data_IF_478696806953
#
_entry.id   IF_478696806953
#
_cell.length_a   1.000
_cell.length_b   1.000
_cell.length_c   1.000
_cell.angle_alpha   90.00
_cell.angle_beta   90.00
_cell.angle_gamma   90.00
#
_symmetry.space_group_name_H-M   'P 1'
#
loop_
_entity.id
_entity.type
_entity.pdbx_description
1 polymer ?
#
# COMPACT_ATOMS: atom_id res chain seq x y z
N UNK A 1 18.35 -40.97 -26.90
CA UNK A 1 17.34 -40.19 -26.95
C UNK A 1 17.08 -39.09 -25.87
N UNK A 2 16.69 -37.52 -26.64
CA UNK A 2 17.58 -36.36 -26.34
C UNK A 2 16.11 -35.41 -24.99
N UNK A 3 16.92 -34.97 -24.03
CA UNK A 3 15.95 -34.27 -23.17
C UNK A 3 15.50 -32.99 -24.28
N UNK A 4 14.08 -32.76 -24.04
CA UNK A 4 13.29 -31.35 -24.30
C UNK A 4 13.25 -30.92 -23.22
N UNK A 5 13.43 -29.88 -23.05
CA UNK A 5 13.49 -28.45 -22.26
C UNK A 5 12.99 -27.56 -23.48
N UNK A 6 11.68 -26.63 -22.71
CA UNK A 6 10.84 -25.99 -22.97
C UNK A 6 11.15 -24.23 -23.25
N UNK A 7 10.93 -23.50 -23.77
CA UNK A 7 11.61 -22.53 -24.08
C UNK A 7 10.78 -21.37 -23.58
N UNK A 8 10.62 -20.73 -21.98
CA UNK A 8 9.93 -19.36 -21.68
C UNK A 8 11.02 -18.25 -21.73
N UNK A 9 12.04 -18.02 -22.54
CA UNK A 9 12.86 -16.80 -22.42
C UNK A 9 12.79 -16.24 -23.93
N UNK A 10 12.03 -15.25 -23.68
CA UNK A 10 12.05 -13.55 -24.52
C UNK A 10 10.68 -13.14 -24.32
N UNK A 11 10.41 -12.09 -23.87
CA UNK A 11 9.44 -11.35 -23.51
C UNK A 11 10.34 -10.06 -23.51
N UNK A 12 10.75 -9.63 -25.22
CA UNK A 12 11.05 -7.90 -25.15
C UNK A 12 9.89 -6.95 -23.84
N UNK A 13 10.35 -6.05 -23.12
CA UNK A 13 9.81 -5.00 -23.06
C UNK A 13 10.32 -3.92 -23.54
N UNK A 14 8.87 -3.06 -24.14
CA UNK A 14 9.43 -1.78 -25.17
C UNK A 14 10.18 -0.49 -24.75
N UNK A 15 11.06 -0.03 -24.99
CA UNK A 15 11.36 1.31 -25.02
C UNK A 15 10.35 2.19 -24.91
N UNK A 16 10.47 3.10 -24.06
CA UNK A 16 9.72 4.30 -23.62
C UNK A 16 10.86 4.97 -24.11
N UNK A 17 10.51 6.14 -24.87
CA UNK A 17 11.76 7.14 -25.01
C UNK A 17 11.98 8.55 -23.83
N UNK A 18 13.24 8.64 -24.12
CA UNK A 18 13.59 9.72 -23.36
C UNK A 18 13.26 10.69 -23.00
N UNK A 19 13.34 11.32 -22.01
CA UNK A 19 13.13 12.78 -21.56
C UNK A 19 12.47 13.36 -20.25
N UNK A 20 11.46 12.45 -19.42
CA UNK A 20 11.31 12.73 -18.04
C UNK A 20 11.30 11.28 -16.97
N UNK A 21 12.57 10.76 -16.44
CA UNK A 21 12.61 10.41 -15.07
C UNK A 21 11.73 10.49 -14.09
N UNK A 22 10.95 10.05 -13.57
CA UNK A 22 10.41 10.26 -12.13
C UNK A 22 11.31 9.18 -11.41
N UNK A 23 11.25 9.73 -10.04
CA UNK A 23 12.82 9.41 -9.41
C UNK A 23 12.44 7.96 -8.12
N UNK A 24 11.44 7.12 -9.00
CA UNK A 24 11.11 6.16 -8.39
C UNK A 24 11.83 4.71 -8.83
N UNK A 25 12.02 5.27 -10.00
CA UNK A 25 12.37 3.83 -11.05
C UNK A 25 13.63 3.24 -10.71
N UNK A 26 14.64 3.80 -10.11
CA UNK A 26 16.32 3.62 -9.92
C UNK A 26 15.80 2.60 -8.72
N UNK A 27 14.91 1.98 -7.67
CA UNK A 27 14.63 0.81 -6.91
C UNK A 27 14.62 -0.24 -7.30
N UNK A 28 14.44 -0.69 -8.19
CA UNK A 28 14.20 -1.92 -8.58
C UNK A 28 15.62 -3.00 -9.48
N UNK A 29 16.57 -2.23 -9.40
CA UNK A 29 18.07 -2.75 -10.37
C UNK A 29 18.86 -2.52 -9.90
N UNK A 30 19.51 -3.18 -8.12
CA UNK A 30 20.58 -3.77 -8.18
C UNK A 30 20.62 -4.70 -7.66
N UNK A 31 21.54 -5.37 -8.29
CA UNK A 31 22.09 -7.03 -8.15
C UNK A 31 22.06 -7.75 -7.02
N UNK A 32 21.37 -8.30 -6.10
CA UNK A 32 21.76 -8.95 -4.66
C UNK A 32 23.49 -9.14 -4.22
N UNK A 33 23.45 -7.90 -3.75
CA UNK A 33 24.94 -8.18 -2.78
C UNK A 33 24.61 -9.42 -1.54
N UNK A 34 25.50 -10.33 -1.21
CA UNK A 34 25.74 -11.57 -0.21
C UNK A 34 25.73 -11.04 0.94
N UNK A 35 24.75 -10.82 1.95
CA UNK A 35 24.53 -10.47 3.11
C UNK A 35 26.07 -11.29 3.66
N UNK A 36 26.65 -9.76 3.77
CA UNK A 36 28.08 -10.71 4.84
C UNK A 36 27.87 -10.25 6.51
N UNK A 37 27.84 -11.50 6.88
CA UNK A 37 27.28 -11.47 8.62
C UNK A 37 25.73 -11.41 8.99
N UNK A 38 25.26 -12.90 9.55
CA UNK A 38 24.30 -13.30 9.88
C UNK A 38 24.18 -12.51 11.30
N UNK A 39 23.07 -11.33 11.80
CA UNK A 39 22.83 -10.72 12.99
C UNK A 39 22.86 -11.69 13.80
N UNK A 40 22.87 -11.59 14.98
CA UNK A 40 23.21 -12.21 16.49
C UNK A 40 22.08 -12.50 17.28
N UNK A 41 20.82 -13.29 16.68
CA UNK A 41 19.43 -13.08 16.72
C UNK A 41 19.86 -13.96 17.96
N UNK A 42 19.06 -13.26 19.10
CA UNK A 42 19.05 -14.01 20.33
C UNK A 42 17.18 -14.28 20.34
N UNK A 43 17.23 -15.77 20.21
CA UNK A 43 16.04 -16.34 19.71
C UNK A 43 14.54 -15.09 20.43
N UNK A 44 14.06 -14.40 19.25
CA UNK A 44 12.67 -14.24 19.36
C UNK A 44 11.48 -15.05 19.56
N UNK A 45 11.32 -15.51 20.84
CA UNK A 45 10.34 -16.84 20.94
C UNK A 45 9.05 -16.48 20.04
N UNK A 46 8.82 -18.01 19.89
CA UNK A 46 7.27 -18.45 19.08
C UNK A 46 6.37 -17.66 19.53
N UNK A 47 6.17 -16.65 19.81
CA UNK A 47 4.90 -16.16 20.15
C UNK A 47 3.79 -15.07 19.01
N UNK A 48 3.24 -15.49 18.69
CA UNK A 48 2.21 -14.89 18.33
C UNK A 48 1.89 -13.53 18.18
N UNK A 49 2.64 -12.40 18.98
CA UNK A 49 2.54 -10.85 18.89
C UNK A 49 2.77 -10.30 18.25
N UNK A 50 1.73 -9.30 17.76
CA UNK A 50 1.96 -8.62 16.59
C UNK A 50 2.90 -8.14 17.03
N UNK A 51 4.32 -7.59 15.65
CA UNK A 51 5.41 -6.99 15.46
C UNK A 51 5.32 -5.29 15.43
N UNK A 52 5.86 -4.58 16.25
CA UNK A 52 5.53 -2.96 15.44
C UNK A 52 7.03 -2.72 15.30
N UNK A 53 7.13 -1.90 14.22
CA UNK A 53 8.10 -1.78 13.64
C UNK A 53 7.74 -0.29 13.78
N UNK A 54 8.74 1.01 14.21
CA UNK A 54 8.85 2.21 14.64
C UNK A 54 10.03 2.52 13.39
N UNK A 55 9.69 3.67 12.77
CA UNK A 55 11.15 4.46 12.07
C UNK A 55 11.05 5.69 12.58
N UNK A 56 12.45 6.01 12.55
CA UNK A 56 13.31 7.19 12.92
C UNK A 56 12.75 8.17 11.93
N UNK A 57 12.05 9.05 12.41
CA UNK A 57 11.78 10.37 11.07
C UNK A 57 12.44 11.68 11.71
N UNK A 58 13.34 11.60 12.49
CA UNK A 58 14.13 13.20 12.82
C UNK A 58 13.95 13.80 11.84
N UNK A 59 14.39 15.06 11.99
CA UNK A 59 15.45 15.81 11.00
C UNK A 59 15.99 15.56 10.31
N UNK A 60 17.51 15.00 10.68
CA UNK A 60 18.63 14.64 9.94
C UNK A 60 18.23 13.32 9.26
N UNK A 61 17.48 12.77 9.34
CA UNK A 61 17.25 11.61 8.54
C UNK A 61 16.03 11.64 7.89
N UNK A 62 15.12 13.40 8.06
CA UNK A 62 14.20 13.37 6.94
C UNK A 62 15.04 13.70 5.65
N UNK A 63 16.30 14.15 5.56
CA UNK A 63 17.04 14.05 4.72
C UNK A 63 17.52 13.47 3.58
N UNK A 64 17.76 11.98 4.49
CA UNK A 64 18.19 10.68 4.30
C UNK A 64 17.27 9.52 4.00
N UNK A 65 15.60 10.39 3.43
CA UNK A 65 14.41 8.89 3.09
C UNK A 65 13.73 8.27 4.32
N UNK A 66 13.82 8.96 5.76
CA UNK A 66 13.28 8.45 6.56
C UNK A 66 11.59 8.45 5.87
N UNK A 67 11.57 9.43 5.88
CA UNK A 67 9.72 9.68 4.95
C UNK A 67 9.51 8.49 4.43
N UNK A 68 10.42 8.58 3.07
CA UNK A 68 10.28 7.63 2.08
C UNK A 68 10.40 5.57 2.82
N UNK A 69 10.89 5.60 3.84
CA UNK A 69 11.16 4.34 4.29
C UNK A 69 9.84 4.02 5.08
N UNK A 70 9.38 5.03 5.82
CA UNK A 70 8.13 4.70 6.71
C UNK A 70 7.23 4.28 5.87
N UNK A 71 6.99 5.20 4.77
CA UNK A 71 5.49 5.01 3.35
C UNK A 71 5.98 3.57 3.09
N UNK A 72 7.09 3.16 2.57
CA UNK A 72 7.39 2.35 1.66
C UNK A 72 7.05 1.15 2.55
N UNK A 73 7.88 0.97 4.14
CA UNK A 73 7.42 -0.14 5.27
C UNK A 73 5.77 -0.23 5.52
N UNK A 74 5.23 0.76 5.58
CA UNK A 74 3.69 0.60 5.77
C UNK A 74 2.94 0.36 4.72
N UNK A 75 3.40 0.67 3.16
CA UNK A 75 2.54 0.10 2.54
C UNK A 75 2.63 -1.53 2.21
N UNK A 76 4.16 -2.22 2.50
CA UNK A 76 4.29 -3.81 2.25
C UNK A 76 4.27 -4.54 3.58
N UNK A 77 3.87 -3.77 4.74
CA UNK A 77 4.08 -4.40 5.80
C UNK A 77 2.70 -5.63 6.08
N UNK A 78 3.15 -6.91 6.13
CA UNK A 78 1.65 -7.75 6.35
C UNK A 78 0.94 -7.34 7.41
N UNK A 79 -0.14 -7.89 7.24
CA UNK A 79 -1.02 -8.02 8.23
C UNK A 79 -0.63 -8.74 9.45
N UNK A 80 -0.64 -7.73 10.48
CA UNK A 80 -0.44 -7.89 11.56
C UNK A 80 1.34 -7.47 12.39
N UNK A 81 1.09 -6.52 11.07
CA UNK A 81 2.79 -5.56 11.66
C UNK A 81 2.71 -4.48 11.19
N UNK A 82 2.47 -3.72 12.81
CA UNK A 82 2.14 -2.51 12.73
C UNK A 82 3.29 -1.44 12.45
N UNK A 83 3.43 -0.30 11.23
CA UNK A 83 4.36 0.28 11.22
C UNK A 83 4.01 1.66 11.62
N UNK A 84 5.05 1.90 12.41
CA UNK A 84 4.98 3.95 13.04
C UNK A 84 5.73 4.55 13.04
N UNK A 85 6.08 5.99 12.93
CA UNK A 85 6.80 6.61 13.09
C UNK A 85 7.28 7.02 14.64
N UNK A 86 8.56 7.39 14.67
CA UNK A 86 9.36 7.83 16.26
C UNK A 86 10.40 8.61 16.13
N UNK A 87 10.41 9.43 17.12
CA UNK A 87 11.18 10.36 17.50
C UNK A 87 13.02 9.59 16.94
N UNK A 88 14.15 10.15 17.31
CA UNK A 88 15.57 9.97 17.25
C UNK A 88 16.27 8.76 17.76
N UNK A 89 16.23 7.66 17.31
CA UNK A 89 17.00 6.26 17.98
C UNK A 89 18.25 6.73 18.40
N UNK A 90 18.81 7.62 17.82
CA UNK A 90 20.26 7.94 17.93
C UNK A 90 21.01 6.84 16.91
N UNK A 91 22.45 7.06 16.68
CA UNK A 91 23.40 6.15 16.18
C UNK A 91 23.19 6.12 14.52
N UNK A 92 22.38 7.32 14.23
CA UNK A 92 22.11 7.09 12.68
C UNK A 92 23.04 6.97 11.64
N UNK A 93 24.35 7.48 11.91
CA UNK A 93 25.61 7.52 10.65
C UNK A 93 25.32 7.95 9.78
N UNK A 94 24.43 7.25 9.05
CA UNK A 94 24.15 7.18 7.24
C UNK A 94 22.34 6.77 6.76
N UNK A 95 21.36 7.26 8.09
CA UNK A 95 19.77 6.97 7.55
C UNK A 95 19.02 6.60 8.69
N UNK A 96 17.42 6.58 8.61
CA UNK A 96 16.84 5.70 9.31
C UNK A 96 17.11 4.58 10.06
N UNK A 97 17.09 4.92 11.52
CA UNK A 97 16.88 3.34 12.15
C UNK A 97 15.43 2.80 12.29
N UNK A 98 15.28 1.81 12.36
CA UNK A 98 13.85 0.79 12.30
C UNK A 98 14.03 0.14 14.12
N UNK A 99 13.22 0.37 14.61
CA UNK A 99 12.76 -0.40 16.06
C UNK A 99 11.99 -1.31 16.05
N UNK A 100 11.95 -2.44 16.26
CA UNK A 100 11.32 -3.94 16.46
C UNK A 100 10.99 -3.93 17.90
N UNK A 101 9.40 -4.20 18.33
CA UNK A 101 9.23 -5.01 19.51
C UNK A 101 8.16 -5.59 19.08
N UNK A 102 8.19 -6.64 19.89
CA UNK A 102 8.41 -6.59 21.25
C UNK A 102 9.83 -6.38 21.77
N UNK A 103 10.55 -7.19 20.94
CA UNK A 103 12.38 -8.08 21.33
C UNK A 103 13.32 -6.40 21.23
N UNK A 104 12.97 -5.41 21.23
CA UNK A 104 13.83 -4.06 21.39
C UNK A 104 15.00 -3.89 20.41
N UNK A 105 14.95 -4.61 19.41
CA UNK A 105 15.60 -4.82 18.33
C UNK A 105 15.67 -3.26 17.33
N UNK A 106 17.28 -2.78 17.54
CA UNK A 106 17.01 -1.33 16.37
C UNK A 106 18.12 -1.94 15.80
N UNK A 107 17.38 -2.03 14.34
CA UNK A 107 18.38 -2.13 12.87
C UNK A 107 18.69 -1.11 12.39
N UNK A 108 19.89 -0.43 12.62
CA UNK A 108 20.77 0.48 12.28
C UNK A 108 21.07 0.61 10.64
N UNK A 109 20.83 2.07 10.13
CA UNK A 109 21.48 2.61 9.16
C UNK A 109 21.05 1.92 7.64
N UNK A 110 19.70 1.40 7.79
CA UNK A 110 18.62 1.39 6.49
C UNK A 110 18.76 2.16 5.35
N UNK A 111 19.56 3.45 5.21
CA UNK A 111 19.44 4.35 4.24
C UNK A 111 18.82 4.34 3.21
N UNK A 112 17.83 3.67 3.02
CA UNK A 112 17.04 3.51 1.39
C UNK A 112 15.54 2.35 1.72
N UNK A 113 14.80 2.58 1.46
CA UNK A 113 13.77 1.74 1.75
C UNK A 113 13.81 0.35 1.27
N UNK A 114 14.35 0.14 0.21
CA UNK A 114 14.87 -1.10 -0.46
C UNK A 114 15.37 -1.80 0.58
N UNK A 115 16.21 -1.55 1.24
CA UNK A 115 17.13 -2.27 2.20
C UNK A 115 16.19 -2.31 3.54
N UNK A 116 15.40 -1.20 3.71
CA UNK A 116 14.13 -1.31 5.00
C UNK A 116 13.36 -2.87 4.58
N UNK A 117 12.98 -2.89 3.64
CA UNK A 117 11.87 -3.81 3.01
C UNK A 117 13.05 -4.88 2.83
N UNK A 118 14.21 -5.31 2.38
CA UNK A 118 14.71 -6.63 2.62
C UNK A 118 15.21 -7.03 4.54
N UNK A 119 15.20 -5.86 4.97
CA UNK A 119 14.96 -6.22 6.62
C UNK A 119 13.92 -6.58 6.82
N UNK A 120 12.93 -6.58 6.72
CA UNK A 120 11.15 -6.87 6.93
C UNK A 120 11.65 -8.74 6.73
N UNK A 121 11.85 -8.90 5.65
CA UNK A 121 12.34 -10.59 5.33
C UNK A 121 13.02 -11.31 6.90
N UNK A 122 13.75 -10.72 7.73
CA UNK A 122 14.32 -11.36 8.43
C UNK A 122 13.51 -10.82 9.87
N UNK A 123 12.56 -9.77 10.08
CA UNK A 123 11.81 -9.78 11.12
C UNK A 123 10.44 -10.29 10.69
N UNK A 124 10.08 -10.93 9.85
CA UNK A 124 8.65 -11.54 9.31
C UNK A 124 8.87 -12.93 9.33
N UNK A 125 9.71 -13.59 8.88
CA UNK A 125 9.61 -14.66 8.55
C UNK A 125 10.30 -15.08 6.41
N UNK A 126 10.78 -16.34 6.63
CA UNK A 126 10.96 -16.90 5.51
C UNK A 126 9.55 -16.64 4.04
N UNK A 127 8.22 -16.36 4.67
CA UNK A 127 7.12 -16.15 3.48
C UNK A 127 7.07 -14.53 3.25
N UNK A 128 7.82 -14.16 3.88
CA UNK A 128 7.86 -12.61 3.20
C UNK A 128 8.82 -11.78 2.19
N UNK A 129 8.65 -12.06 1.09
CA UNK A 129 9.10 -11.29 -0.16
C UNK A 129 9.06 -9.89 -0.49
N UNK A 130 10.33 -9.35 0.19
CA UNK A 130 10.67 -8.18 -0.11
C UNK A 130 10.38 -7.55 -1.52
N UNK A 131 10.47 -8.37 -2.73
CA UNK A 131 10.53 -7.94 -3.96
C UNK A 131 9.48 -8.00 -4.52
N UNK A 132 8.74 -8.97 -4.12
CA UNK A 132 7.14 -8.83 -4.68
C UNK A 132 5.92 -7.87 -3.95
N UNK A 133 6.61 -7.62 -3.01
CA UNK A 133 5.81 -6.26 -2.24
C UNK A 133 6.25 -5.14 -2.77
N UNK A 134 7.70 -4.85 -2.88
CA UNK A 134 7.77 -3.77 -3.28
C UNK A 134 7.37 -3.44 -4.96
N UNK A 135 7.75 -4.47 -5.85
CA UNK A 135 7.00 -4.34 -6.84
C UNK A 135 5.30 -4.36 -7.37
N UNK A 136 4.90 -5.12 -6.14
CA UNK A 136 2.87 -4.90 -5.85
C UNK A 136 3.04 -3.23 -5.96
N UNK A 137 3.61 -2.30 -4.61
CA UNK A 137 3.75 -1.15 -4.56
C UNK A 137 4.03 0.56 -5.46
N UNK A 138 4.72 -0.63 -5.82
CA UNK A 138 5.10 0.28 -7.48
C UNK A 138 4.34 0.42 -8.31
N UNK A 139 3.72 -1.00 -8.59
CA UNK A 139 2.64 -0.72 -9.68
C UNK A 139 1.30 -0.20 -9.00
N UNK A 140 0.91 -0.13 -7.61
CA UNK A 140 0.16 0.95 -7.11
C UNK A 140 0.40 2.19 -7.36
N UNK A 141 1.60 2.67 -7.13
CA UNK A 141 1.90 4.31 -7.25
C UNK A 141 1.97 4.98 -8.73
N UNK A 142 2.26 3.66 -9.55
CA UNK A 142 2.04 3.86 -11.25
C UNK A 142 0.69 3.80 -11.70
N UNK A 143 -0.46 3.12 -10.83
CA UNK A 143 -1.96 3.42 -11.22
C UNK A 143 -2.43 4.66 -10.38
N UNK A 144 -1.72 5.02 -9.24
CA UNK A 144 -2.70 6.21 -8.86
C UNK A 144 -2.10 7.39 -9.13
N UNK A 145 -0.39 7.74 -9.90
CA UNK A 145 -0.29 8.27 -11.11
C UNK A 145 -1.21 8.60 -12.07
N UNK A 146 -1.45 7.53 -12.65
CA UNK A 146 -2.47 7.13 -14.26
C UNK A 146 -3.97 7.83 -13.55
N UNK A 147 -4.40 7.55 -12.17
CA UNK A 147 -5.73 8.23 -11.97
C UNK A 147 -5.43 9.73 -11.96
N UNK A 148 -4.40 10.37 -11.59
CA UNK A 148 -4.07 11.70 -11.31
C UNK A 148 -4.04 12.30 -12.87
N UNK A 149 -3.71 11.37 -13.60
CA UNK A 149 -3.93 11.88 -15.09
C UNK A 149 -4.85 11.35 -15.91
N UNK A 150 -5.84 11.34 -15.07
CA UNK A 150 -7.40 10.88 -15.63
C UNK A 150 -7.57 9.52 -16.52
N UNK A 151 -6.59 8.83 -16.29
CA UNK A 151 -6.35 7.74 -17.34
C UNK A 151 -7.20 6.38 -16.23
N UNK A 152 -8.20 6.07 -15.97
CA UNK A 152 -8.55 5.27 -15.13
C UNK A 152 -8.33 4.15 -16.06
N UNK A 153 -8.35 3.64 -17.22
CA UNK A 153 -7.75 2.39 -17.79
C UNK A 153 -7.01 1.51 -17.77
N UNK A 154 -5.71 2.29 -18.26
CA UNK A 154 -4.30 1.95 -17.01
C UNK A 154 -4.20 1.58 -15.92
N UNK A 155 -4.94 2.79 -15.12
CA UNK A 155 -4.67 2.52 -13.81
C UNK A 155 -5.51 0.92 -13.27
N UNK A 156 -6.33 0.62 -13.58
CA UNK A 156 -7.07 -0.57 -13.36
C UNK A 156 -6.60 -1.95 -13.45
N UNK A 157 -5.87 -1.71 -15.13
CA UNK A 157 -4.58 -2.95 -15.61
C UNK A 157 -3.44 -3.04 -14.13
N UNK A 158 -2.91 -1.66 -13.93
CA UNK A 158 -2.04 -1.54 -13.54
C UNK A 158 -1.71 -1.89 -11.93
N UNK A 159 -3.14 -1.84 -11.43
CA UNK A 159 -3.69 -2.27 -9.95
C UNK A 159 -4.05 -3.82 -9.83
N UNK A 160 -4.47 -4.10 -11.11
CA UNK A 160 -5.06 -5.69 -11.07
C UNK A 160 -3.46 -6.60 -11.12
N UNK A 161 -2.39 -6.02 -11.64
CA UNK A 161 -1.25 -6.96 -11.95
C UNK A 161 -0.64 -6.61 -10.13
N UNK A 162 -0.92 -5.62 -9.72
CA UNK A 162 -0.16 -5.39 -8.54
C UNK A 162 -1.04 -6.21 -6.98
N UNK A 163 -2.40 -6.26 -7.32
CA UNK A 163 -3.18 -7.60 -6.54
C UNK A 163 -3.06 -9.19 -7.40
N UNK A 164 -2.72 -9.66 -8.41
CA UNK A 164 -1.94 -10.78 -8.97
C UNK A 164 -0.76 -10.92 -8.65
N UNK A 165 0.49 -10.04 -7.96
CA UNK A 165 1.41 -10.62 -7.32
C UNK A 165 1.01 -11.19 -6.20
N UNK A 166 -0.42 -10.79 -4.87
CA UNK A 166 -0.62 -11.75 -3.92
C UNK A 166 0.20 -10.66 -3.02
N UNK A 167 0.53 -9.34 -3.10
CA UNK A 167 1.37 -9.15 -1.48
C UNK A 167 1.07 -9.21 -0.09
N UNK A 168 1.92 -9.82 0.06
CA UNK A 168 1.53 -9.81 1.88
C UNK A 168 1.58 -8.35 2.66
N UNK A 169 1.84 -7.60 2.21
CA UNK A 169 1.33 -6.24 3.02
C UNK A 169 0.65 -5.41 1.69
N UNK A 170 -0.71 -4.39 2.47
CA UNK A 170 -1.47 -3.26 1.32
C UNK A 170 -2.27 -3.62 0.77
N UNK A 171 -2.90 -5.29 0.73
CA UNK A 171 -3.50 -5.55 -0.29
C UNK A 171 -4.77 -4.78 0.00
N UNK A 172 -5.64 -4.58 1.10
CA UNK A 172 -6.76 -3.52 1.34
C UNK A 172 -6.68 -1.76 0.56
N UNK A 173 -5.20 -1.76 0.29
CA UNK A 173 -5.39 -0.30 -0.42
C UNK A 173 -5.23 -0.81 -1.54
N UNK A 174 -4.17 -1.27 -2.17
CA UNK A 174 -4.69 -1.89 -3.79
C UNK A 174 -6.12 -1.93 -4.03
N UNK A 175 -6.89 -3.03 -3.54
CA UNK A 175 -8.63 -3.02 -3.34
C UNK A 175 -9.32 -1.56 -3.60
N UNK A 176 -8.91 -0.86 -2.85
CA UNK A 176 -9.07 0.22 -2.43
C UNK A 176 -8.84 1.27 -3.60
N UNK A 177 -7.35 1.76 -4.14
CA UNK A 177 -7.07 2.25 -5.21
C UNK A 177 -8.08 2.18 -6.36
N UNK A 178 -8.22 0.50 -6.99
CA UNK A 178 -8.95 -0.09 -7.66
C UNK A 178 -10.24 0.41 -7.93
N UNK A 179 -10.56 0.29 -6.21
CA UNK A 179 -12.59 0.99 -6.45
C UNK A 179 -12.53 2.30 -6.97
N UNK A 180 -11.48 2.68 -6.65
CA UNK A 180 -11.90 4.35 -7.27
C UNK A 180 -11.34 4.74 -8.69
N UNK A 181 -9.99 3.72 -9.09
CA UNK A 181 -9.91 3.31 -10.34
C UNK A 181 -11.16 2.69 -11.60
N UNK A 182 -12.45 1.87 -11.27
CA UNK A 182 -13.16 1.66 -11.51
C UNK A 182 -14.62 2.32 -11.36
N UNK A 183 -14.68 3.48 -10.40
CA UNK A 183 -15.60 4.51 -10.20
C UNK A 183 -15.53 5.35 -11.13
N UNK A 184 -14.25 6.16 -11.62
CA UNK A 184 -13.68 6.83 -12.66
C UNK A 184 -14.11 6.58 -14.08
N UNK A 185 -13.60 4.94 -14.21
CA UNK A 185 -14.09 4.06 -15.29
C UNK A 185 -15.80 3.94 -16.10
N UNK A 186 -16.33 4.13 -14.58
CA UNK A 186 -17.60 3.95 -15.41
C UNK A 186 -18.34 2.74 -14.42
N UNK A 187 -17.56 1.78 -13.78
CA UNK A 187 -17.83 0.17 -13.65
C UNK A 187 -17.85 0.34 -12.19
N UNK A 188 -19.09 0.45 -11.52
CA UNK A 188 -19.56 0.94 -10.55
C UNK A 188 -19.65 -0.60 -9.71
N UNK A 189 -20.32 -1.61 -10.45
CA UNK A 189 -20.06 -3.43 -9.65
C UNK A 189 -19.12 -3.46 -9.33
N UNK A 190 -18.12 -3.52 -9.94
CA UNK A 190 -16.60 -3.74 -9.73
C UNK A 190 -15.72 -2.98 -8.60
N UNK A 191 -16.64 -1.71 -9.10
CA UNK A 191 -15.40 -0.75 -7.79
C UNK A 191 -16.65 -1.22 -6.47
N UNK A 192 -17.46 -1.57 -6.22
CA UNK A 192 -18.28 -2.10 -5.18
C UNK A 192 -17.72 -3.13 -4.53
N UNK A 193 -17.46 -4.04 -5.50
CA UNK A 193 -16.98 -5.84 -5.23
C UNK A 193 -15.58 -5.58 -4.22
N UNK A 194 -14.23 -4.27 -5.10
CA UNK A 194 -13.31 -4.40 -4.99
C UNK A 194 -13.54 -3.29 -3.04
N UNK A 195 -14.33 -2.40 -3.14
CA UNK A 195 -14.50 -1.88 -1.75
C UNK A 195 -14.71 -2.79 -0.54
N UNK A 196 -15.80 -3.60 -1.32
CA UNK A 196 -16.40 -4.65 0.14
C UNK A 196 -14.93 -5.44 0.19
N UNK A 197 -14.07 -6.01 -0.61
CA UNK A 197 -13.04 -6.90 -0.50
C UNK A 197 -11.83 -6.19 0.63
N UNK A 198 -11.96 -5.00 0.55
CA UNK A 198 -10.91 -4.06 0.75
C UNK A 198 -11.47 -3.71 2.96
N UNK A 199 -12.84 -3.36 3.06
CA UNK A 199 -13.22 -3.52 3.97
C UNK A 199 -13.32 -5.24 5.06
N UNK A 200 -13.03 -5.99 4.14
CA UNK A 200 -13.02 -7.05 4.95
C UNK A 200 -11.93 -7.87 5.64
N UNK A 201 -10.69 -7.44 4.37
CA UNK A 201 -9.40 -7.18 4.42
C UNK A 201 -9.01 -6.13 5.71
N UNK A 202 -9.42 -5.11 6.08
CA UNK A 202 -9.21 -4.38 6.60
C UNK A 202 -10.24 -3.33 7.28
N UNK A 203 -10.78 -3.96 8.52
CA UNK A 203 -12.12 -3.52 8.87
C UNK A 203 -12.40 -1.98 9.57
N UNK A 204 -10.64 -1.88 9.87
CA UNK A 204 -10.30 -0.56 10.74
C UNK A 204 -10.27 0.54 9.48
N UNK A 205 -10.25 0.06 8.49
CA UNK A 205 -10.16 1.58 7.36
C UNK A 205 -10.96 1.81 7.09
N UNK A 206 -10.99 2.87 6.91
CA UNK A 206 -12.18 3.92 7.05
C UNK A 206 -12.68 4.41 5.46
N UNK A 207 -10.85 4.41 4.99
CA UNK A 207 -11.55 4.62 2.94
C UNK A 207 -11.95 3.62 2.57
N UNK A 208 -11.94 2.66 3.28
CA UNK A 208 -12.14 1.48 1.73
C UNK A 208 -13.95 1.92 2.60
N UNK A 209 -15.08 1.80 3.80
CA UNK A 209 -16.20 2.52 3.59
C UNK A 209 -16.41 3.61 3.01
N UNK A 210 -16.00 4.67 2.38
CA UNK A 210 -16.01 5.67 1.88
C UNK A 210 -16.06 5.44 0.46
N UNK A 211 -14.95 4.28 -0.46
CA UNK A 211 -15.08 3.75 -1.58
C UNK A 211 -16.20 2.94 -1.43
N UNK A 212 -16.68 2.32 -0.72
CA UNK A 212 -18.13 1.59 -0.92
C UNK A 212 -19.59 2.04 -0.94
N UNK A 213 -19.09 3.71 -0.72
CA UNK A 213 -20.39 4.64 -0.38
C UNK A 213 -20.60 4.76 -1.58
N UNK A 214 -19.33 5.91 -2.45
CA UNK A 214 -19.02 6.10 -3.66
C UNK A 214 -19.39 5.45 -4.52
N UNK A 215 -19.55 3.84 -4.35
CA UNK A 215 -19.38 2.84 -5.64
C UNK A 215 -21.14 2.70 -5.19
N UNK A 216 -22.02 2.36 -4.23
CA UNK A 216 -23.08 2.21 -4.12
C UNK A 216 -24.29 3.20 -4.49
N UNK A 217 -23.78 4.58 -3.91
CA UNK A 217 -24.30 5.64 -4.38
C UNK A 217 -24.07 6.10 -6.21
N UNK A 218 -23.61 5.46 -6.58
CA UNK A 218 -22.75 5.15 -8.42
C UNK A 218 -23.81 4.32 -8.77
N UNK A 219 -24.32 3.52 -8.21
CA UNK A 219 -25.32 2.61 -8.34
C UNK A 219 -26.86 2.67 -7.75
N UNK A 220 -26.77 3.83 -7.56
CA UNK A 220 -28.10 4.96 -7.26
C UNK A 220 -28.76 4.22 -5.83
N UNK A 221 -28.33 2.96 -5.11
CA UNK A 221 -28.62 2.41 -3.62
C UNK A 221 -28.21 3.66 -2.55
N UNK A 222 -29.02 4.66 -2.36
CA UNK A 222 -28.56 6.00 -1.31
C UNK A 222 -28.48 5.25 0.09
N UNK A 223 -29.38 4.50 0.11
CA UNK A 223 -29.45 3.84 1.64
C UNK A 223 -28.48 3.43 2.20
N UNK A 224 -28.00 2.31 1.41
CA UNK A 224 -26.49 1.40 1.52
C UNK A 224 -25.44 2.84 1.53
N UNK A 225 -26.23 3.87 0.55
CA UNK A 225 -24.65 4.54 0.49
C UNK A 225 -24.43 5.34 2.22
N UNK A 226 -25.60 5.62 2.33
CA UNK A 226 -25.63 6.45 3.68
C UNK A 226 -25.16 5.20 4.78
N UNK A 227 -25.44 4.19 4.73
CA UNK A 227 -24.26 3.47 5.97
C UNK A 227 -23.47 3.06 5.59
N UNK A 228 -22.45 2.99 4.96
CA UNK A 228 -21.22 3.26 4.41
C UNK A 228 -20.58 4.35 4.88
N UNK A 229 -20.88 5.27 4.33
CA UNK A 229 -20.41 6.45 4.41
C UNK A 229 -20.39 6.16 6.31
N UNK A 230 -21.71 6.22 7.08
CA UNK A 230 -21.96 6.12 8.45
C UNK A 230 -21.00 5.14 9.62
N UNK A 231 -20.85 3.90 8.71
CA UNK A 231 -20.17 2.82 9.03
C UNK A 231 -17.99 3.85 8.69
N UNK A 232 -17.77 4.66 7.76
CA UNK A 232 -16.76 5.21 8.01
C UNK A 232 -16.34 5.94 9.25
N UNK A 233 -17.39 6.89 9.69
CA UNK A 233 -17.49 7.69 10.33
C UNK A 233 -17.38 7.19 11.87
N UNK A 234 -18.00 6.14 11.98
CA UNK A 234 -18.20 5.11 13.03
C UNK A 234 -16.80 4.39 13.66
N UNK A 235 -15.72 4.24 12.34
CA UNK A 235 -14.72 3.58 12.54
C UNK A 235 -13.52 4.68 12.45
N UNK A 236 -13.56 5.93 11.86
CA UNK A 236 -12.78 7.01 12.45
C UNK A 236 -13.44 8.38 12.52
N UNK A 237 -13.68 8.89 13.18
CA UNK A 237 -14.58 10.38 13.51
C UNK A 237 -13.77 11.33 12.66
N UNK A 238 -12.48 11.23 12.54
CA UNK A 238 -11.42 12.06 12.16
C UNK A 238 -11.60 12.62 10.87
N UNK A 239 -12.43 11.12 9.87
CA UNK A 239 -12.50 11.04 8.39
C UNK A 239 -13.68 12.47 8.15
N UNK A 240 -14.63 12.81 8.92
CA UNK A 240 -15.70 13.92 8.66
C UNK A 240 -15.02 15.10 8.37
N UNK A 241 -13.51 15.59 8.16
CA UNK A 241 -12.77 16.74 7.85
C UNK A 241 -11.90 16.14 6.44
N UNK A 242 -12.19 14.84 5.70
CA UNK A 242 -11.60 14.95 4.80
C UNK A 242 -12.00 14.93 3.73
N UNK A 243 -11.73 15.14 3.04
CA UNK A 243 -12.16 15.80 1.02
C UNK A 243 -13.07 14.70 0.40
N UNK A 244 -12.60 13.78 0.32
CA UNK A 244 -13.32 12.55 -0.16
C UNK A 244 -14.58 12.31 0.73
N UNK A 245 -14.49 11.88 1.64
CA UNK A 245 -15.95 11.73 2.75
C UNK A 245 -17.00 13.09 2.58
N UNK A 246 -16.60 14.32 2.37
CA UNK A 246 -17.39 15.68 2.27
C UNK A 246 -18.35 15.45 0.96
N UNK A 247 -16.78 15.32 -0.35
CA UNK A 247 -17.88 15.20 -1.38
C UNK A 247 -18.43 14.37 -1.75
N UNK A 248 -18.57 12.82 -0.86
CA UNK A 248 -19.35 12.04 -0.91
C UNK A 248 -20.28 11.95 0.05
N UNK A 249 -20.58 12.71 0.81
CA UNK A 249 -21.28 13.42 1.71
C UNK A 249 -22.65 14.27 0.79
N UNK A 250 -21.81 15.20 0.11
CA UNK A 250 -22.55 16.39 -0.72
C UNK A 250 -23.50 15.42 -1.69
N UNK A 251 -22.79 14.82 -2.32
CA UNK A 251 -23.37 13.81 -3.40
C UNK A 251 -24.38 13.15 -3.07
N UNK A 252 -24.33 12.56 -1.96
CA UNK A 252 -25.58 11.53 -1.26
C UNK A 252 -26.86 13.01 -1.07
N UNK A 253 -26.53 14.28 -0.40
CA UNK A 253 -27.06 14.79 0.13
C UNK A 253 -27.97 15.49 -1.53
N UNK A 254 -27.53 15.82 -2.43
CA UNK A 254 -27.53 16.34 -3.65
C UNK A 254 -28.96 15.07 -4.39
N UNK A 255 -28.78 13.89 -4.16
CA UNK A 255 -28.92 13.02 -4.88
C UNK A 255 -30.63 12.58 -4.32
N UNK A 256 -30.19 12.50 -2.71
CA UNK A 256 -31.70 12.87 -2.18
C UNK A 256 -32.70 13.49 -2.05
N UNK A 257 -32.57 14.62 -2.39
CA UNK A 257 -32.82 16.01 -2.66
C UNK A 257 -34.11 15.75 -3.86
N UNK A 258 -33.08 15.51 -4.76
CA UNK A 258 -33.76 15.59 -6.51
C UNK A 258 -35.09 13.94 -6.33
N UNK A 259 -34.60 12.96 -5.66
CA UNK A 259 -35.53 11.83 -5.39
C UNK A 259 -36.83 12.23 -4.23
N UNK A 260 -36.59 13.38 -3.81
CA UNK A 260 -37.70 13.21 -2.57
C UNK A 260 -38.64 14.53 -3.22
N UNK A 261 -38.13 15.10 -4.55
CA UNK A 261 -38.82 16.57 -5.31
C UNK A 261 -39.23 15.87 -6.79
N UNK A 262 -39.41 14.58 -6.99
CA UNK A 262 -40.36 14.01 -8.05
C UNK A 262 -41.18 12.59 -7.54
#
# INVERSE_FOLDING_TARGET
>A
MKSTSSPLSQIRIPQLDDGSRAPWFEYAIVQSPRLSSTPRWSAVAKTQELAEIRVCVNRSCGKLGSRATLEVLSGIAPQGVAVSSCGCLGRCGAGPNLFVLPGGAIFGHCSTPARAAQLLSGICGSDFDPWRNLEALSLKKMGEEELEKGNPHSAVELLTKAIELIPSGGLHMLYKTRSLARLRRGDNEGAFEDAKEACEMAPGFPQAYICKGDALLAMGDLHAAEMAYSTALSVDPSIRRSNSFKTGIAKLQEMLRVTCTS
#
